data_IF_892137571050
#
_entry.id   IF_892137571050
#
_cell.length_a   1.000
_cell.length_b   1.000
_cell.length_c   1.000
_cell.angle_alpha   90.00
_cell.angle_beta   90.00
_cell.angle_gamma   90.00
#
_symmetry.space_group_name_H-M   'P 1'
#
loop_
_entity.id
_entity.type
_entity.pdbx_description
1 polymer ?
#
# COMPACT_ATOMS: atom_id res chain seq x y z
N UNK A 1 2.26 -0.51 -1.55
CA UNK A 1 2.25 -0.99 -0.64
C UNK A 1 1.50 -0.03 0.14
N UNK A 2 0.52 -0.47 1.01
CA UNK A 2 -0.32 0.52 2.33
C UNK A 2 0.14 0.02 3.32
N UNK A 3 0.24 0.51 4.53
CA UNK A 3 0.72 0.31 5.94
C UNK A 3 0.05 0.91 6.77
N UNK A 4 -0.64 0.08 7.97
CA UNK A 4 -1.72 1.18 8.60
C UNK A 4 -2.70 0.16 9.46
N UNK A 5 -3.52 1.21 10.59
CA UNK A 5 -4.30 0.42 11.12
C UNK A 5 -5.75 0.75 10.27
N UNK A 6 -6.43 0.15 11.13
CA UNK A 6 -8.05 0.99 9.98
C UNK A 6 -8.70 1.79 10.50
N UNK A 7 -8.28 2.83 9.55
CA UNK A 7 -8.73 4.27 9.61
C UNK A 7 -9.19 5.00 8.12
N UNK A 8 -10.12 6.08 8.19
CA UNK A 8 -10.66 6.64 7.02
C UNK A 8 -9.50 6.77 5.94
N UNK A 9 -8.15 7.33 6.65
CA UNK A 9 -7.20 7.70 5.12
C UNK A 9 -6.87 5.95 4.77
N UNK A 10 -6.87 4.99 5.50
CA UNK A 10 -6.05 4.26 4.55
C UNK A 10 -7.27 3.84 3.35
N UNK A 11 -8.61 3.58 4.32
CA UNK A 11 -9.71 3.56 2.82
C UNK A 11 -9.18 4.27 1.92
N UNK A 12 -9.23 5.75 2.08
CA UNK A 12 -8.73 6.43 0.96
C UNK A 12 -7.31 6.45 0.03
N UNK A 13 -6.34 5.86 1.01
CA UNK A 13 -5.08 5.59 0.24
C UNK A 13 -5.79 4.48 -0.82
N UNK A 14 -6.41 3.40 -0.19
CA UNK A 14 -6.89 1.78 -1.12
C UNK A 14 -7.53 2.17 -2.57
N UNK A 15 -8.69 3.25 -2.44
CA UNK A 15 -9.82 3.81 -3.47
C UNK A 15 -9.02 4.56 -4.22
N UNK A 16 -7.55 5.25 -4.20
CA UNK A 16 -6.90 6.00 -4.94
C UNK A 16 -5.48 5.41 -5.74
N UNK A 17 -5.61 3.77 -4.72
CA UNK A 17 -5.09 3.38 -6.02
C UNK A 17 -5.48 2.44 -6.38
N UNK A 18 -6.48 2.03 -6.16
CA UNK A 18 -7.52 1.31 -7.40
C UNK A 18 -7.94 2.35 -8.22
N UNK A 19 -8.16 3.58 -7.93
CA UNK A 19 -8.61 4.33 -9.15
C UNK A 19 -7.25 4.47 -10.17
N UNK A 20 -5.99 4.66 -9.75
CA UNK A 20 -5.03 5.05 -10.53
C UNK A 20 -4.82 3.53 -10.82
N UNK A 21 -5.17 2.45 -11.13
CA UNK A 21 -4.58 0.93 -11.90
C UNK A 21 -3.36 0.58 -10.62
N UNK A 22 -3.11 0.89 -9.75
CA UNK A 22 -2.48 0.29 -9.14
C UNK A 22 -2.75 -1.00 -8.76
N UNK A 23 -1.83 -2.07 -8.27
CA UNK A 23 -1.83 -3.09 -7.65
C UNK A 23 -1.82 -2.99 -5.85
N UNK A 24 -2.84 -2.95 -5.39
CA UNK A 24 -2.55 -2.53 -4.21
C UNK A 24 -1.92 -4.18 -3.13
N UNK A 25 -1.64 -3.70 -2.19
CA UNK A 25 -0.77 -4.34 -1.06
C UNK A 25 -0.80 -3.97 -0.29
N UNK A 26 -2.04 -4.70 1.03
CA UNK A 26 -1.85 -4.65 2.68
C UNK A 26 -1.22 -5.24 3.35
N UNK A 27 -0.67 -4.70 4.39
CA UNK A 27 0.38 -4.79 5.47
C UNK A 27 -0.23 -5.03 6.41
N UNK A 28 -0.21 -6.25 7.83
CA UNK A 28 -0.20 -6.13 9.20
C UNK A 28 0.41 -4.52 9.25
N UNK A 29 0.08 -3.84 10.79
CA UNK A 29 1.08 -2.81 11.32
C UNK A 29 2.66 -3.83 12.09
N UNK A 30 1.83 -5.12 12.40
CA UNK A 30 2.46 -5.50 13.59
C UNK A 30 3.91 -6.30 12.89
N UNK A 31 4.11 -6.18 11.31
CA UNK A 31 5.33 -6.77 10.85
C UNK A 31 6.06 -5.95 10.65
N UNK A 32 7.45 -6.58 10.92
CA UNK A 32 8.43 -6.19 11.06
C UNK A 32 9.41 -5.40 9.86
N UNK A 33 10.66 -5.05 9.81
CA UNK A 33 11.37 -4.74 8.43
C UNK A 33 11.55 -6.10 8.28
N UNK A 34 11.95 -7.04 9.03
CA UNK A 34 12.28 -8.23 8.00
C UNK A 34 11.36 -8.71 7.51
N UNK A 35 9.60 -9.04 7.59
CA UNK A 35 8.75 -9.28 6.71
C UNK A 35 8.28 -8.65 6.05
N UNK A 36 8.00 -7.08 6.02
CA UNK A 36 8.56 -6.14 5.09
C UNK A 36 9.14 -5.94 3.92
N UNK A 37 10.32 -6.89 3.99
CA UNK A 37 11.33 -6.74 2.98
C UNK A 37 10.81 -7.93 1.61
N UNK A 38 10.60 -9.11 2.54
CA UNK A 38 9.95 -10.29 1.94
C UNK A 38 8.68 -9.90 1.29
N UNK A 39 7.97 -9.71 1.54
CA UNK A 39 6.50 -8.95 0.94
C UNK A 39 7.00 -7.87 -0.30
N UNK A 40 8.22 -6.87 -0.10
CA UNK A 40 8.03 -6.04 -0.73
C UNK A 40 9.33 -6.92 -2.18
N UNK A 41 10.33 -7.47 -1.85
CA UNK A 41 11.11 -7.96 -3.09
C UNK A 41 10.18 -8.83 -3.56
N UNK A 42 9.23 -9.65 -2.83
CA UNK A 42 8.70 -11.00 -3.75
C UNK A 42 7.44 -9.77 -4.88
N UNK A 43 7.16 -9.02 -4.00
CA UNK A 43 5.72 -7.97 -5.34
C UNK A 43 6.61 -7.10 -5.93
N UNK A 44 7.99 -6.82 -5.60
CA UNK A 44 8.85 -5.51 -6.07
C UNK A 44 8.15 -4.13 -6.38
N UNK A 45 7.84 -4.49 -4.87
CA UNK A 45 6.89 -2.91 -4.88
C UNK A 45 8.16 -1.97 -4.79
N UNK A 46 7.36 -0.37 -5.78
CA UNK A 46 8.13 0.87 -5.53
C UNK A 46 7.70 1.86 -4.87
N UNK A 47 6.27 1.64 -4.32
CA UNK A 47 5.78 2.35 -3.51
C UNK A 47 5.11 2.17 -2.10
N UNK A 48 5.57 2.59 -1.37
CA UNK A 48 4.90 2.43 0.30
C UNK A 48 3.85 3.38 0.34
N UNK A 49 2.36 3.59 1.01
CA UNK A 49 1.74 4.87 1.60
C UNK A 49 1.80 4.39 3.13
N UNK A 50 2.05 4.89 4.14
CA UNK A 50 2.61 4.58 5.03
C UNK A 50 1.92 5.53 6.38
N UNK A 51 0.92 4.98 7.16
CA UNK A 51 0.43 5.62 8.35
C UNK A 51 2.32 6.45 9.34
N UNK A 52 2.40 7.77 9.77
CA UNK A 52 3.27 7.86 10.06
C UNK A 52 3.90 7.82 11.50
N UNK A 53 2.75 6.65 12.17
CA UNK A 53 2.61 6.23 13.23
C UNK A 53 3.68 4.79 13.17
N UNK A 54 3.41 4.16 12.22
CA UNK A 54 4.35 2.81 11.74
C UNK A 54 5.31 3.26 10.89
N UNK A 55 5.95 4.20 10.85
CA UNK A 55 6.91 4.64 9.79
C UNK A 55 8.50 4.40 9.90
N UNK A 56 8.90 3.56 11.38
CA UNK A 56 10.21 3.15 11.97
C UNK A 56 10.74 2.15 11.05
N UNK A 57 9.68 0.91 10.79
CA UNK A 57 9.79 0.00 10.68
C UNK A 57 9.71 -0.21 8.74
N UNK A 58 9.06 0.87 8.36
CA UNK A 58 8.89 1.24 7.20
C UNK A 58 10.05 1.72 6.17
N UNK A 59 10.94 2.18 6.87
CA UNK A 59 11.94 3.74 6.54
C UNK A 59 13.13 2.53 6.98
N UNK A 60 12.95 1.30 7.82
CA UNK A 60 13.90 0.75 8.14
C UNK A 60 13.59 -0.80 6.85
N UNK A 61 13.34 -0.80 6.13
CA UNK A 61 12.60 -2.06 5.06
C UNK A 61 13.45 -1.31 4.28
N UNK A 62 12.54 0.17 3.78
CA UNK A 62 13.19 0.71 2.65
C UNK A 62 14.93 1.10 2.11
N UNK A 63 15.46 1.13 3.57
CA UNK A 63 16.97 1.65 3.53
C UNK A 63 18.05 0.48 2.60
N UNK A 64 17.79 -0.32 3.24
CA UNK A 64 18.36 -1.76 1.90
C UNK A 64 17.28 -1.90 1.05
N UNK A 65 16.34 -2.24 0.93
CA UNK A 65 15.75 -2.37 -0.44
C UNK A 65 15.98 -1.81 -1.82
N UNK A 66 15.95 -3.12 -3.03
CA UNK A 66 16.21 -3.03 -4.27
C UNK A 66 14.98 -2.54 -4.91
N UNK A 67 13.72 -2.33 -4.28
CA UNK A 67 12.38 -2.00 -5.49
C UNK A 67 11.97 -0.90 -4.98
N UNK A 68 12.11 -0.96 -3.56
CA UNK A 68 10.99 0.41 -2.77
C UNK A 68 11.88 1.68 -3.32
N UNK A 69 11.13 2.40 -3.63
CA UNK A 69 12.21 3.95 -4.34
C UNK A 69 11.26 5.22 -3.46
N UNK A 70 10.22 4.80 -2.95
CA UNK A 70 9.77 5.75 -2.31
C UNK A 70 8.39 5.44 -0.86
N UNK A 71 8.56 6.21 0.06
CA UNK A 71 7.38 5.74 0.96
C UNK A 71 7.19 7.23 1.62
N UNK A 72 5.54 6.98 1.61
CA UNK A 72 4.99 8.52 1.54
C UNK A 72 4.24 8.27 3.10
N UNK A 73 4.45 9.41 3.83
CA UNK A 73 3.61 9.41 5.22
C UNK A 73 2.21 9.63 4.75
N UNK A 74 1.78 9.11 5.52
CA UNK A 74 -0.49 9.87 5.66
C UNK A 74 -0.50 9.57 7.19
N UNK A 75 -1.20 10.76 7.76
CA UNK A 75 -1.54 11.24 8.71
C UNK A 75 -3.09 10.01 8.94
N UNK A 76 -2.82 8.52 9.82
CA UNK A 76 -4.21 7.94 10.08
C UNK A 76 -4.72 8.57 11.23
N UNK A 77 -5.07 9.90 11.92
CA UNK A 77 -5.78 10.64 12.90
C UNK A 77 -6.25 11.26 12.30
N UNK A 78 -6.94 12.26 13.23
CA UNK A 78 -8.09 13.09 12.32
C UNK A 78 -7.30 14.20 12.25
N UNK A 79 -5.94 15.03 12.60
CA UNK A 79 -4.91 15.61 11.91
C UNK A 79 -5.13 15.89 10.65
N UNK A 80 -4.74 14.97 9.93
CA UNK A 80 -4.30 15.24 8.50
C UNK A 80 -3.42 16.19 8.30
N UNK A 81 -2.17 16.13 8.94
CA UNK A 81 -0.85 16.63 8.65
C UNK A 81 0.22 16.13 8.47
N UNK A 82 0.40 15.17 7.27
CA UNK A 82 1.67 14.24 6.82
C UNK A 82 1.51 14.17 5.33
N UNK A 83 2.49 14.10 4.84
CA UNK A 83 3.37 14.20 3.62
C UNK A 83 1.77 14.23 2.50
N UNK A 84 1.27 13.18 2.54
CA UNK A 84 0.13 12.65 1.49
C UNK A 84 -0.55 13.49 1.19
N UNK A 85 -1.16 14.02 3.03
CA UNK A 85 -2.07 15.11 3.07
C UNK A 85 -2.22 16.33 2.46
N UNK A 86 -0.94 16.83 3.00
CA UNK A 86 -0.35 18.01 2.35
C UNK A 86 -0.30 18.29 0.72
N UNK A 87 0.31 17.22 0.14
CA UNK A 87 0.52 17.11 -1.14
C UNK A 87 -0.80 16.97 -2.23
N UNK A 88 -2.32 16.21 -1.28
CA UNK A 88 -3.65 16.48 -2.13
C UNK A 88 -4.10 17.63 -2.08
N UNK A 89 -3.78 18.35 -1.12
CA UNK A 89 -4.38 20.08 -1.07
C UNK A 89 -4.45 20.66 -2.65
N UNK A 90 -3.36 20.49 -3.25
CA UNK A 90 -3.37 21.31 -4.53
C UNK A 90 -3.92 19.92 -5.89
N UNK A 91 -3.97 18.88 -5.52
CA UNK A 91 -5.08 18.07 -6.50
C UNK A 91 -6.44 18.35 -6.97
N UNK A 92 -6.55 18.49 -8.04
CA UNK A 92 -7.97 18.17 -8.73
C UNK A 92 -8.58 17.10 -7.55
N UNK A 93 -10.32 17.81 -7.35
CA UNK A 93 -10.99 16.76 -6.78
C UNK A 93 -11.96 15.44 -7.31
N UNK A 94 -11.71 16.08 -8.89
CA UNK A 94 -11.97 15.21 -9.72
C UNK A 94 -10.77 14.09 -10.57
N UNK A 95 -10.55 13.15 -10.46
CA UNK A 95 -9.82 12.10 -11.09
C UNK A 95 -10.47 11.43 -12.24
N UNK A 96 -9.47 11.41 -13.33
CA UNK A 96 -10.16 10.40 -14.50
C UNK A 96 -9.21 8.89 -14.11
N UNK A 97 -10.20 7.97 -13.92
CA UNK A 97 -9.97 6.88 -12.92
C UNK A 97 -8.86 5.82 -14.60
N UNK A 98 -8.24 5.19 -13.88
CA UNK A 98 -8.00 3.77 -15.05
C UNK A 98 -8.70 3.10 -15.83
N UNK A 99 -8.24 3.36 -17.22
CA UNK A 99 -9.24 2.08 -17.78
C UNK A 99 -8.98 0.68 -17.16
N UNK A 100 -9.13 -0.21 -15.94
CA UNK A 100 -8.70 -1.41 -15.91
C UNK A 100 -9.18 -2.60 -16.46
N UNK A 101 -9.14 -3.35 -16.54
CA UNK A 101 -9.72 -4.40 -16.92
C UNK A 101 -10.08 -5.75 -16.18
N UNK A 102 -11.44 -6.15 -16.18
CA UNK A 102 -11.69 -7.41 -14.99
C UNK A 102 -10.95 -7.96 -14.68
N UNK A 103 -9.74 -8.48 -16.17
CA UNK A 103 -8.74 -9.41 -15.23
C UNK A 103 -7.39 -8.94 -14.82
N UNK A 104 -7.31 -7.94 -14.74
CA UNK A 104 -6.22 -7.05 -14.47
C UNK A 104 -6.30 -7.58 -12.63
N UNK A 105 -5.34 -7.53 -12.25
CA UNK A 105 -4.43 -7.78 -10.91
C UNK A 105 -5.16 -6.30 -9.94
N UNK A 106 -5.60 -6.23 -9.36
CA UNK A 106 -6.19 -5.27 -8.45
C UNK A 106 -5.63 -5.25 -6.62
N UNK A 107 -5.43 -6.45 -6.37
CA UNK A 107 -4.73 -6.47 -4.80
C UNK A 107 -3.73 -8.05 -4.99
N UNK A 108 -2.56 -7.78 -4.35
CA UNK A 108 -2.01 -9.03 -3.82
C UNK A 108 -1.91 -9.16 -2.18
N UNK A 109 -2.81 -10.05 -1.60
CA UNK A 109 -2.88 -10.46 -0.15
C UNK A 109 -1.63 -11.60 -0.23
N UNK A 110 -0.97 -10.95 1.26
CA UNK A 110 0.38 -12.37 1.59
C UNK A 110 -0.33 -12.86 3.11
N UNK A 111 -0.04 -13.91 2.86
CA UNK A 111 0.16 -15.31 3.45
C UNK A 111 1.38 -15.82 4.45
N UNK A 112 1.53 -15.99 5.92
CA UNK A 112 2.15 -16.57 5.99
C UNK A 112 2.73 -17.47 6.27
N UNK A 113 2.62 -18.39 4.98
CA UNK A 113 2.36 -19.85 4.54
C UNK A 113 3.65 -20.34 5.13
N UNK A 114 3.11 -21.97 5.69
CA UNK A 114 4.32 -22.98 6.69
C UNK A 114 5.16 -22.85 6.24
N UNK A 115 6.04 -22.64 5.17
CA UNK A 115 7.17 -22.42 4.29
C UNK A 115 7.96 -21.40 4.78
N UNK A 116 7.69 -20.67 6.00
CA UNK A 116 8.36 -19.68 6.27
C UNK A 116 8.50 -18.27 5.15
N UNK A 117 8.44 -18.62 3.78
CA UNK A 117 8.36 -17.53 2.98
C UNK A 117 7.04 -17.06 2.47
N UNK A 118 6.50 -15.98 2.37
CA UNK A 118 5.12 -15.62 2.09
C UNK A 118 4.32 -15.91 0.92
N UNK A 119 3.13 -15.85 0.63
CA UNK A 119 2.73 -16.24 -0.69
C UNK A 119 2.41 -15.24 -0.92
N UNK A 120 2.13 -14.74 -1.79
CA UNK A 120 0.84 -13.46 -2.61
C UNK A 120 -0.51 -14.06 -3.31
N UNK A 121 -1.45 -13.90 -3.05
CA UNK A 121 -2.94 -14.60 -3.58
C UNK A 121 -3.34 -13.11 -4.38
N UNK A 122 -3.47 -13.38 -5.59
CA UNK A 122 -3.64 -12.31 -6.76
C UNK A 122 -5.41 -12.01 -7.23
N UNK A 123 -5.70 -11.25 -6.73
CA UNK A 123 -7.14 -10.97 -6.97
C UNK A 123 -6.90 -9.66 -7.45
N UNK A 124 -8.40 -10.40 -8.52
CA UNK A 124 -8.34 -9.45 -10.10
C UNK A 124 -9.50 -8.18 -9.50
N UNK A 125 -9.99 -6.97 -10.46
CA UNK A 125 -10.90 -6.19 -10.32
C UNK A 125 -12.11 -7.00 -9.67
N UNK A 126 -12.72 -7.98 -11.23
CA UNK A 126 -13.62 -8.77 -10.95
C UNK A 126 -14.16 -9.42 -9.38
N UNK A 127 -13.06 -9.36 -8.78
CA UNK A 127 -13.27 -9.99 -7.44
C UNK A 127 -13.46 -9.57 -6.69
N UNK A 128 -13.50 -8.16 -6.95
CA UNK A 128 -13.70 -6.60 -5.71
C UNK A 128 -15.06 -5.97 -5.75
N UNK A 129 -15.42 -6.05 -7.49
CA UNK A 129 -16.81 -5.60 -7.53
C UNK A 129 -17.52 -6.54 -7.90
N UNK A 130 -18.59 -6.55 -7.52
CA UNK A 130 -19.79 -7.67 -8.07
C UNK A 130 -20.96 -6.37 -9.11
#
# INVERSE_FOLDING_TARGET
>A
LIRSANNPAMVACWLAATKAGAVVVNTMPMLRSGELSQIVDKAKITLALCDTRLMDEMVACAKDSRFLKQVVGFDGTANHDAELDRAALDKPVVFDAVETGRDDVALLGFTSGTTGSPKATMHFHRDLLI
#
